data_IF_801308670176
#
_entry.id   IF_801308670176
#
_cell.length_a   1.000
_cell.length_b   1.000
_cell.length_c   1.000
_cell.angle_alpha   90.00
_cell.angle_beta   90.00
_cell.angle_gamma   90.00
#
_symmetry.space_group_name_H-M   'P 1'
#
loop_
_entity.id
_entity.type
_entity.pdbx_description
1 polymer ?
#
# COMPACT_ATOMS: atom_id res chain seq x y z
N UNK A 1 -0.63 26.09 -3.96
CA UNK A 1 -0.28 25.12 -3.86
C UNK A 1 1.22 25.00 -4.74
N UNK A 2 1.93 24.48 -4.80
CA UNK A 2 3.26 24.36 -5.41
C UNK A 2 3.14 23.32 -6.80
N UNK A 3 3.94 23.46 -7.51
CA UNK A 3 3.75 22.48 -8.80
C UNK A 3 3.92 21.28 -8.28
N UNK A 4 3.93 20.27 -7.68
CA UNK A 4 4.05 18.88 -6.64
C UNK A 4 3.10 18.39 -6.40
N UNK A 5 2.69 19.62 -5.63
CA UNK A 5 0.93 19.09 -5.22
C UNK A 5 0.35 19.07 -6.36
N UNK A 6 0.21 19.94 -7.15
CA UNK A 6 -0.75 19.59 -8.26
C UNK A 6 -0.29 18.43 -8.82
N UNK A 7 0.33 18.23 -9.31
CA UNK A 7 1.03 16.96 -10.08
C UNK A 7 0.81 15.40 -9.22
N UNK A 8 1.23 15.86 -7.75
CA UNK A 8 0.17 14.59 -7.02
C UNK A 8 -1.19 14.42 -7.08
N UNK A 9 -1.96 15.70 -7.44
CA UNK A 9 -3.16 15.16 -7.45
C UNK A 9 -3.94 14.90 -8.65
N UNK A 10 -3.29 15.31 -9.90
CA UNK A 10 -3.14 14.78 -10.99
C UNK A 10 -2.97 13.39 -11.83
N UNK A 11 -1.57 12.92 -10.36
CA UNK A 11 -1.21 11.57 -10.65
C UNK A 11 -2.11 10.72 -10.24
N UNK A 12 -2.68 10.77 -8.69
CA UNK A 12 -3.69 10.56 -8.31
C UNK A 12 -4.91 10.28 -9.32
N UNK A 13 -5.47 11.35 -9.68
CA UNK A 13 -7.00 11.35 -10.75
C UNK A 13 -6.93 10.19 -11.82
N UNK A 14 -5.40 10.35 -12.22
CA UNK A 14 -5.41 9.46 -13.46
C UNK A 14 -5.23 8.02 -13.04
N UNK A 15 -5.29 7.81 -11.66
CA UNK A 15 -5.40 6.05 -11.51
C UNK A 15 -3.88 5.90 -10.80
N UNK A 16 -3.68 4.94 -10.02
CA UNK A 16 -2.85 4.20 -9.70
C UNK A 16 -2.99 2.89 -9.22
N UNK A 17 -1.49 2.54 -9.00
CA UNK A 17 -1.68 1.23 -8.65
C UNK A 17 -1.37 0.79 -7.20
N UNK A 18 0.18 1.77 -7.44
CA UNK A 18 0.35 1.92 -5.44
C UNK A 18 0.99 3.08 -5.97
N UNK A 19 0.48 4.18 -4.52
CA UNK A 19 1.37 5.55 -4.42
C UNK A 19 1.86 5.49 -3.08
N UNK A 20 3.60 5.67 -2.86
CA UNK A 20 3.68 5.77 -1.44
C UNK A 20 4.18 7.30 -1.54
N UNK A 21 4.43 7.57 -0.56
CA UNK A 21 4.80 8.61 0.33
C UNK A 21 5.73 8.45 1.15
N UNK A 22 7.15 8.65 1.33
CA UNK A 22 8.15 8.94 2.32
C UNK A 22 8.69 10.37 2.97
N UNK A 23 8.03 10.96 3.94
CA UNK A 23 8.38 12.03 4.89
C UNK A 23 7.73 12.46 5.77
N UNK A 24 7.87 13.64 6.51
CA UNK A 24 7.19 14.33 7.27
C UNK A 24 5.79 14.37 7.08
N UNK A 25 5.08 13.23 8.21
CA UNK A 25 3.19 13.21 7.73
C UNK A 25 2.80 13.99 9.25
N UNK A 26 1.19 14.10 8.76
CA UNK A 26 0.55 14.32 10.04
C UNK A 26 -1.08 13.86 9.80
N UNK A 27 -1.61 13.62 11.12
CA UNK A 27 -3.35 12.80 11.29
C UNK A 27 -4.07 13.78 9.94
N UNK A 28 -3.81 14.86 9.07
CA UNK A 28 -4.85 15.15 8.14
C UNK A 28 -3.86 15.05 6.79
N UNK A 29 -3.07 14.55 6.83
CA UNK A 29 -1.87 14.51 5.34
C UNK A 29 -0.43 14.17 5.34
N UNK A 30 -0.26 14.69 4.02
CA UNK A 30 1.51 14.54 3.88
C UNK A 30 1.65 15.87 3.84
N UNK A 31 3.10 16.16 4.65
CA UNK A 31 3.36 17.85 4.69
C UNK A 31 4.52 18.45 3.71
N UNK A 32 5.10 17.21 2.87
CA UNK A 32 6.23 17.67 1.94
C UNK A 32 6.22 16.71 0.58
N UNK A 33 5.71 17.01 -0.59
CA UNK A 33 4.69 17.64 -1.13
C UNK A 33 3.66 17.82 0.10
N UNK A 34 2.64 18.94 0.09
CA UNK A 34 1.39 18.46 0.44
C UNK A 34 0.43 17.90 -0.03
N UNK A 35 -0.22 17.16 0.59
CA UNK A 35 -1.79 16.49 0.28
C UNK A 35 -2.12 16.24 1.72
N UNK A 36 -3.42 16.97 1.90
CA UNK A 36 -4.28 17.10 2.83
C UNK A 36 -5.60 16.78 2.16
N UNK A 37 -6.65 16.34 3.28
CA UNK A 37 -7.64 15.56 3.46
C UNK A 37 -8.48 16.99 2.85
N UNK A 38 -8.60 17.88 3.06
CA UNK A 38 -9.26 19.21 1.77
C UNK A 38 -8.77 19.02 0.57
N UNK A 39 -7.47 18.83 0.04
CA UNK A 39 -6.98 18.54 -1.53
C UNK A 39 -7.83 17.06 -1.86
N UNK A 40 -8.05 16.20 -1.16
CA UNK A 40 -8.72 14.72 -1.61
C UNK A 40 -10.24 15.00 -2.44
N UNK A 41 -10.74 16.24 -2.02
CA UNK A 41 -11.91 17.11 -3.05
C UNK A 41 -11.26 17.32 -4.59
N UNK A 42 -10.05 17.23 -4.72
CA UNK A 42 -9.88 17.92 -6.07
C UNK A 42 -9.07 16.23 -6.50
N UNK A 43 -9.11 15.09 -6.04
CA UNK A 43 -9.32 14.22 -6.74
C UNK A 43 -10.07 13.30 -7.45
N UNK A 44 -10.04 12.84 -8.82
CA UNK A 44 -10.98 12.22 -9.51
C UNK A 44 -10.60 10.78 -10.27
N UNK A 45 -10.49 10.06 -9.51
CA UNK A 45 -9.92 8.32 -10.09
C UNK A 45 -11.19 7.46 -9.78
N UNK A 46 -12.60 7.65 -9.84
CA UNK A 46 -13.33 6.71 -10.09
C UNK A 46 -13.03 5.54 -10.84
N UNK A 47 -13.19 4.53 -10.20
CA UNK A 47 -12.61 3.17 -10.76
C UNK A 47 -11.42 3.01 -10.87
N UNK A 48 -10.64 3.49 -10.40
CA UNK A 48 -9.19 3.42 -11.08
C UNK A 48 -8.53 3.21 -9.52
N UNK A 49 -9.00 2.77 -8.76
CA UNK A 49 -8.48 3.02 -7.10
C UNK A 49 -7.23 2.17 -7.14
N UNK A 50 -6.37 2.94 -6.26
CA UNK A 50 -4.60 2.12 -6.02
C UNK A 50 -4.85 1.93 -4.39
N UNK A 51 -3.49 1.23 -4.01
CA UNK A 51 -3.33 1.29 -2.86
C UNK A 51 -2.05 2.31 -2.68
N UNK A 52 -2.52 3.11 -1.75
CA UNK A 52 -1.44 4.20 -0.72
C UNK A 52 -0.96 3.66 0.74
N UNK A 53 0.60 4.07 0.27
CA UNK A 53 1.24 3.99 1.60
C UNK A 53 1.95 4.79 2.24
N UNK A 54 1.65 5.67 3.52
CA UNK A 54 1.93 6.38 3.91
C UNK A 54 3.20 6.46 5.09
N UNK A 55 4.38 6.11 4.45
CA UNK A 55 5.76 5.80 5.37
C UNK A 55 5.73 7.31 6.19
N UNK A 56 5.43 7.51 7.36
CA UNK A 56 5.30 9.05 7.57
C UNK A 56 4.34 8.91 8.71
N UNK A 57 4.47 10.04 9.52
CA UNK A 57 3.95 10.41 11.17
C UNK A 57 2.16 10.45 11.09
N UNK A 58 1.66 9.33 12.16
CA UNK A 58 0.33 10.04 12.22
C UNK A 58 -0.63 10.00 10.92
N UNK A 59 -0.28 9.52 9.96
CA UNK A 59 -1.48 9.52 8.66
C UNK A 59 -2.30 8.90 9.04
N UNK A 60 -2.51 7.75 9.95
CA UNK A 60 -3.26 6.37 10.45
C UNK A 60 -3.88 7.12 12.04
N UNK A 61 -4.05 7.59 12.22
CA UNK A 61 -3.68 8.60 13.63
C UNK A 61 -5.70 8.19 14.16
N UNK A 62 -6.21 7.08 14.09
CA UNK A 62 -7.59 6.23 14.29
C UNK A 62 -7.88 7.11 15.49
N UNK A 63 -7.58 7.09 16.61
CA UNK A 63 -8.07 8.92 17.60
C UNK A 63 -8.56 10.29 17.38
N UNK A 64 -8.10 10.43 16.25
CA UNK A 64 -8.62 11.80 15.88
C UNK A 64 -10.24 12.11 14.80
N UNK A 65 -10.97 12.56 14.93
CA UNK A 65 -12.25 12.49 14.05
C UNK A 65 -12.04 11.90 12.75
N UNK A 66 -11.10 12.48 12.09
CA UNK A 66 -10.87 11.80 11.09
C UNK A 66 -9.49 11.84 10.42
N UNK A 67 -8.74 10.61 10.52
CA UNK A 67 -7.37 10.44 9.90
C UNK A 67 -7.23 10.26 8.46
N UNK A 68 -6.38 10.99 7.67
CA UNK A 68 -5.74 11.13 6.51
C UNK A 68 -6.01 9.68 5.88
N UNK A 69 -5.70 8.78 6.12
CA UNK A 69 -6.14 7.23 5.74
C UNK A 69 -7.53 6.88 5.82
N UNK A 70 -8.00 7.27 6.80
CA UNK A 70 -9.30 6.78 6.86
C UNK A 70 -10.18 7.83 5.87
N UNK A 71 -9.57 9.03 5.45
CA UNK A 71 -10.53 10.17 4.71
C UNK A 71 -10.48 9.30 3.36
N UNK A 72 -9.41 8.84 2.87
CA UNK A 72 -8.83 8.85 1.50
C UNK A 72 -9.87 7.16 1.13
N UNK A 73 -10.21 6.28 2.46
CA UNK A 73 -11.34 5.10 1.49
C UNK A 73 -12.74 5.65 2.13
N UNK A 74 -13.00 6.65 2.59
CA UNK A 74 -14.22 7.36 2.72
C UNK A 74 -15.23 8.07 1.36
N UNK A 75 -14.30 8.48 0.75
CA UNK A 75 -14.30 9.35 -0.28
C UNK A 75 -15.78 8.65 -1.48
N UNK A 76 -16.69 9.08 -1.71
CA UNK A 76 -17.44 8.79 -2.95
C UNK A 76 -16.76 8.89 -4.32
N UNK A 77 -16.34 7.64 -4.67
CA UNK A 77 -16.02 7.57 -6.64
C UNK A 77 -14.85 8.41 -6.61
N UNK A 78 -14.45 8.28 -5.41
CA UNK A 78 -12.34 8.59 -5.54
C UNK A 78 -11.63 7.97 -4.12
N UNK A 79 -10.25 7.66 -4.08
CA UNK A 79 -9.64 8.03 -3.45
C UNK A 79 -8.68 6.77 -3.47
N UNK A 80 -8.36 5.28 -2.34
CA UNK A 80 -7.60 4.49 -2.70
C UNK A 80 -8.86 2.65 -1.94
N UNK A 81 -8.25 2.03 -2.39
CA UNK A 81 -8.92 0.44 -1.72
C UNK A 81 -8.39 0.45 -0.28
N UNK A 82 -6.98 0.98 -0.12
CA UNK A 82 -6.35 0.68 1.16
C UNK A 82 -5.65 1.71 1.59
N UNK A 83 -5.27 1.86 2.48
CA UNK A 83 -4.19 3.18 3.32
C UNK A 83 -3.16 2.15 4.25
N UNK A 84 -2.39 2.14 3.75
CA UNK A 84 -1.16 1.60 4.94
C UNK A 84 -0.24 2.88 5.79
N UNK A 85 0.17 2.83 6.71
CA UNK A 85 0.76 4.11 7.39
C UNK A 85 0.48 3.93 9.37
N UNK A 86 1.33 4.92 9.91
CA UNK A 86 1.53 5.07 11.31
C UNK A 86 0.24 5.53 11.66
N UNK A 87 -0.01 4.92 13.04
CA UNK A 87 -1.12 5.68 13.78
C UNK A 87 -0.37 7.35 14.74
N UNK A 88 0.85 6.61 15.36
CA UNK A 88 1.79 7.08 15.92
C UNK A 88 2.87 8.12 15.47
N UNK A 89 3.94 8.86 15.66
CA UNK A 89 5.07 8.49 15.42
C UNK A 89 5.53 8.30 14.65
N UNK A 90 6.48 8.29 13.42
CA UNK A 90 7.20 7.30 12.68
C UNK A 90 8.65 7.41 12.95
N UNK A 91 9.84 6.47 12.71
CA UNK A 91 11.37 6.63 12.89
C UNK A 91 11.83 6.59 11.41
N UNK A 92 12.81 7.28 11.03
CA UNK A 92 13.39 7.03 9.70
C UNK A 92 14.18 6.21 9.52
N UNK A 93 15.01 5.45 10.28
CA UNK A 93 15.57 4.20 10.24
C UNK A 93 14.64 3.36 9.92
N UNK A 94 13.98 3.17 10.82
CA UNK A 94 12.14 1.91 11.01
C UNK A 94 11.91 2.06 9.39
N UNK A 95 10.97 3.58 9.04
CA UNK A 95 10.67 3.55 8.17
C UNK A 95 11.62 3.49 6.86
N UNK A 96 12.66 3.18 6.79
CA UNK A 96 13.64 2.98 5.83
C UNK A 96 13.61 1.06 5.50
N UNK A 97 14.08 0.23 6.80
CA UNK A 97 13.99 -0.81 6.71
C UNK A 97 12.27 -1.87 6.51
N UNK A 98 11.43 -0.63 7.10
CA UNK A 98 9.77 -1.12 6.82
C UNK A 98 9.22 -1.38 4.94
N UNK A 99 9.94 0.06 4.66
CA UNK A 99 10.03 -0.08 3.12
C UNK A 99 10.88 -0.87 2.33
N UNK A 100 12.69 -1.12 2.36
CA UNK A 100 13.65 -1.23 1.32
C UNK A 100 14.17 -2.71 2.08
N UNK A 101 14.05 -2.77 3.69
CA UNK A 101 14.53 -3.88 4.00
C UNK A 101 15.89 -3.32 5.05
N UNK A 102 16.32 -4.07 5.61
CA UNK A 102 17.60 -4.18 6.67
C UNK A 102 19.22 -4.20 5.96
N UNK A 103 19.71 -2.77 6.34
CA UNK A 103 20.91 -2.91 5.57
C UNK A 103 21.95 -1.94 6.63
N UNK A 104 23.51 -2.66 6.82
CA UNK A 104 24.63 -2.05 7.53
C UNK A 104 24.38 -0.17 7.00
N UNK A 105 24.16 0.24 6.13
CA UNK A 105 23.85 1.67 5.99
C UNK A 105 22.73 2.12 4.91
N UNK A 106 22.17 2.81 5.55
CA UNK A 106 20.72 3.78 5.14
C UNK A 106 20.91 4.58 3.66
N UNK A 107 20.94 4.66 3.12
CA UNK A 107 21.16 5.52 1.99
C UNK A 107 20.23 5.46 0.74
N UNK A 108 20.31 6.77 -0.11
CA UNK A 108 19.49 6.73 -0.83
C UNK A 108 19.14 6.06 -2.16
N UNK A 109 20.14 5.12 -2.51
CA UNK A 109 19.81 4.10 -3.88
C UNK A 109 20.84 2.87 -3.00
N UNK A 110 19.70 2.31 -2.20
CA UNK A 110 20.04 0.97 -1.99
C UNK A 110 20.08 0.24 -3.07
N UNK A 111 21.02 -0.58 -2.37
CA UNK A 111 21.28 -1.90 -3.32
C UNK A 111 20.38 -3.19 -2.87
N UNK A 112 19.45 -3.79 -3.85
CA UNK A 112 18.60 -5.14 -2.90
C UNK A 112 19.12 -6.03 -2.96
N UNK A 113 20.19 -6.24 -3.49
CA UNK A 113 21.05 -7.68 -3.11
C UNK A 113 21.62 -7.54 -1.39
N UNK A 114 21.64 -6.43 -1.23
CA UNK A 114 22.08 -6.14 0.15
C UNK A 114 20.98 -5.88 1.14
N UNK A 115 19.96 -5.43 1.25
CA UNK A 115 18.48 -5.13 1.83
C UNK A 115 18.28 -6.79 2.34
N UNK A 116 17.90 -6.48 3.31
CA UNK A 116 16.60 -7.66 3.15
C UNK A 116 15.06 -7.56 2.61
N UNK A 117 14.63 -8.51 2.86
CA UNK A 117 13.24 -8.51 1.74
C UNK A 117 12.07 -7.79 2.67
N UNK A 118 11.83 -6.27 2.31
CA UNK A 118 10.55 -5.69 2.96
C UNK A 118 9.27 -5.92 1.90
N UNK A 119 8.18 -4.46 2.74
CA UNK A 119 7.57 -4.57 1.74
C UNK A 119 7.37 -3.89 0.17
N UNK A 120 8.45 -3.35 -0.43
CA UNK A 120 8.59 -3.05 -1.39
C UNK A 120 9.11 -4.42 -2.09
N UNK A 121 9.83 -5.25 -1.81
CA UNK A 121 10.43 -6.42 -2.47
C UNK A 121 9.59 -7.20 -2.32
N UNK A 122 8.82 -7.72 -1.34
CA UNK A 122 7.40 -8.41 -1.60
C UNK A 122 6.79 -7.97 -2.49
N UNK A 123 6.59 -7.31 -2.79
CA UNK A 123 5.40 -6.28 -3.65
C UNK A 123 5.59 -6.46 -5.12
N UNK A 124 6.68 -6.10 -5.45
CA UNK A 124 7.53 -6.26 -6.96
C UNK A 124 8.01 -7.26 -7.06
N UNK A 125 8.58 -8.51 -6.52
CA UNK A 125 8.49 -9.71 -6.58
C UNK A 125 10.04 -9.85 -7.52
N UNK A 126 10.96 -9.11 -7.09
CA UNK A 126 12.04 -8.68 -8.28
C UNK A 126 13.33 -9.77 -7.62
N UNK A 127 13.26 -10.46 -6.52
CA UNK A 127 13.94 -11.53 -5.85
C UNK A 127 14.52 -13.05 -6.26
N UNK A 128 13.42 -13.02 -7.44
CA UNK A 128 13.20 -14.16 -8.05
C UNK A 128 12.59 -15.30 -7.86
N UNK A 129 11.34 -15.29 -6.50
CA UNK A 129 10.94 -15.81 -5.78
C UNK A 129 10.12 -16.56 -6.38
N UNK A 130 9.59 -17.99 -6.03
CA UNK A 130 8.27 -18.61 -6.67
C UNK A 130 6.96 -17.97 -6.36
N UNK A 131 6.13 -18.19 -7.28
CA UNK A 131 4.90 -17.59 -6.92
C UNK A 131 4.31 -17.99 -5.61
N UNK A 132 4.41 -19.26 -5.50
CA UNK A 132 4.07 -19.11 -3.98
C UNK A 132 4.20 -18.63 -2.42
N UNK A 133 5.00 -17.97 -2.97
CA UNK A 133 6.27 -16.78 -1.65
C UNK A 133 6.22 -15.58 -1.75
N UNK A 134 4.86 -15.49 -3.09
CA UNK A 134 4.62 -13.55 -3.46
C UNK A 134 3.95 -13.16 -1.75
N UNK A 135 3.71 -12.21 -1.61
CA UNK A 135 2.99 -11.80 -0.91
C UNK A 135 2.60 -10.39 -1.97
N UNK A 136 0.91 -10.76 -1.75
CA UNK A 136 -0.11 -9.84 -2.82
C UNK A 136 -1.21 -9.22 -2.72
N UNK A 137 -1.37 -9.50 -1.28
CA UNK A 137 -2.57 -8.86 -0.45
C UNK A 137 -1.96 -7.86 0.36
N UNK A 138 -2.76 -6.86 0.45
CA UNK A 138 -2.01 -5.19 1.24
C UNK A 138 -1.90 -5.73 2.39
N UNK A 139 -2.96 -6.48 3.56
CA UNK A 139 -2.05 -7.44 4.26
C UNK A 139 -0.74 -7.89 4.36
N UNK A 140 -0.48 -8.81 3.70
CA UNK A 140 0.86 -9.36 3.54
C UNK A 140 1.83 -8.22 3.15
N UNK A 141 1.62 -6.93 2.27
CA UNK A 141 3.16 -5.77 2.15
C UNK A 141 2.87 -5.26 3.38
N UNK A 142 2.35 -5.28 4.33
CA UNK A 142 1.97 -4.68 5.66
C UNK A 142 3.12 -5.93 6.33
N UNK A 143 2.61 -6.64 6.56
CA UNK A 143 3.35 -8.14 7.52
C UNK A 143 5.05 -8.00 7.20
N UNK A 144 4.60 -7.91 5.76
CA UNK A 144 6.52 -7.80 5.09
C UNK A 144 7.05 -6.74 5.67
N UNK A 145 6.31 -5.41 5.38
CA UNK A 145 6.89 -4.06 6.42
C UNK A 145 7.44 -4.48 7.96
N UNK A 146 6.50 -4.98 8.54
CA UNK A 146 6.91 -5.14 9.97
C UNK A 146 8.00 -5.88 10.33
N UNK A 147 7.98 -7.03 9.43
CA UNK A 147 8.66 -8.46 9.67
C UNK A 147 10.23 -7.64 9.21
N UNK A 148 10.06 -7.28 8.17
CA UNK A 148 11.84 -6.72 7.94
C UNK A 148 12.20 -5.40 9.17
N UNK A 149 11.51 -4.48 10.26
CA UNK A 149 11.57 -3.82 10.83
C UNK A 149 11.87 -4.86 12.08
N UNK A 150 11.29 -5.84 12.45
CA UNK A 150 11.59 -6.78 13.50
C UNK A 150 13.15 -7.29 13.68
N UNK A 151 13.19 -7.76 11.60
CA UNK A 151 14.74 -8.45 12.00
C UNK A 151 16.08 -7.33 11.86
N UNK A 152 15.62 -6.44 11.95
CA UNK A 152 16.69 -5.06 12.48
C UNK A 152 17.33 -4.75 13.21
N UNK A 153 18.36 -4.11 14.00
CA UNK A 153 18.95 -4.23 15.49
C UNK A 153 18.28 -3.02 15.95
N UNK A 154 17.16 -2.61 15.77
CA UNK A 154 15.92 -1.40 15.96
C UNK A 154 15.76 -1.87 17.84
N UNK A 155 15.58 -0.88 18.45
CA UNK A 155 14.66 -1.18 19.97
C UNK A 155 13.23 -0.99 19.79
N UNK A 156 12.95 -0.38 18.92
CA UNK A 156 11.50 0.27 17.92
C UNK A 156 10.95 -1.00 17.63
N UNK A 157 10.94 -2.03 17.48
CA UNK A 157 10.13 -3.10 16.70
C UNK A 157 8.99 -3.75 16.75
N UNK A 158 8.84 -3.85 18.83
CA UNK A 158 7.25 -3.74 19.19
C UNK A 158 6.23 -2.49 18.83
N UNK A 159 7.46 -1.36 18.65
CA UNK A 159 6.65 -0.01 18.62
C UNK A 159 5.71 -0.45 17.32
N UNK A 160 6.69 -0.48 16.11
CA UNK A 160 6.30 -1.08 14.46
C UNK A 160 5.11 -1.84 14.64
N UNK A 161 5.17 -2.82 15.44
CA UNK A 161 3.60 -3.30 15.26
C UNK A 161 2.66 -2.71 16.04
N UNK A 162 3.11 -2.16 16.78
CA UNK A 162 1.71 -1.30 17.33
C UNK A 162 1.04 0.03 16.56
N UNK A 163 1.84 0.48 15.83
CA UNK A 163 1.76 1.51 15.10
C UNK A 163 1.23 1.64 13.72
N UNK A 164 1.90 0.56 13.03
CA UNK A 164 1.23 0.33 11.25
C UNK A 164 0.40 -0.63 11.36
N UNK A 165 -0.75 0.84 10.81
CA UNK A 165 -2.33 0.00 10.47
C UNK A 165 -2.59 0.25 8.78
N UNK A 166 -2.93 -1.14 8.24
CA UNK A 166 -3.84 -1.02 7.29
C UNK A 166 -5.11 -0.60 7.60
N UNK A 167 -5.59 0.50 6.77
CA UNK A 167 -6.82 1.05 6.64
C UNK A 167 -7.52 0.42 5.45
N UNK A 168 -8.33 -0.61 5.43
CA UNK A 168 -9.18 -1.18 4.31
C UNK A 168 -9.36 -2.45 4.12
N UNK A 169 -9.75 -3.54 3.39
CA UNK A 169 -9.99 -4.82 3.72
C UNK A 169 -8.20 -5.90 3.18
N UNK A 170 -8.05 -6.31 4.32
CA UNK A 170 -6.86 -7.24 4.01
C UNK A 170 -6.51 -7.90 3.17
N UNK A 171 -7.67 -8.51 2.12
CA UNK A 171 -7.08 -9.65 1.26
C UNK A 171 -7.40 -8.95 -0.15
N UNK A 172 -7.55 -7.60 -0.58
CA UNK A 172 -7.40 -6.99 -1.50
C UNK A 172 -5.74 -7.07 -2.22
N UNK A 173 -5.64 -7.01 -3.43
CA UNK A 173 -4.58 -6.94 -3.94
C UNK A 173 -4.60 -5.81 -4.56
N UNK A 174 -3.33 -5.09 -4.44
CA UNK A 174 -3.19 -4.26 -5.48
C UNK A 174 -2.74 -4.52 -7.09
N UNK A 175 -3.23 -4.37 -7.94
CA UNK A 175 -2.88 -4.22 -9.35
C UNK A 175 -2.05 -3.57 -9.82
N UNK A 176 -0.78 -4.31 -9.95
CA UNK A 176 0.59 -3.47 -10.57
C UNK A 176 0.15 -2.69 -12.15
N UNK A 177 -1.14 -3.06 -12.71
CA UNK A 177 -0.98 -2.76 -14.44
C UNK A 177 -2.64 -2.62 -14.21
N UNK A 178 -3.18 -2.44 -15.40
CA UNK A 178 -4.97 -2.56 -15.67
C UNK A 178 -4.31 -4.05 -15.98
N UNK A 179 -5.47 -5.00 -15.62
CA UNK A 179 -5.58 -6.15 -15.69
C UNK A 179 -6.43 -6.62 -17.29
N UNK A 180 -6.40 -7.11 -17.83
CA UNK A 180 -6.97 -7.83 -19.22
C UNK A 180 -8.26 -8.11 -18.89
N UNK A 181 -9.18 -7.96 -19.21
CA UNK A 181 -10.53 -8.77 -18.83
C UNK A 181 -10.33 -9.88 -19.66
N UNK A 182 -10.62 -11.06 -18.22
CA UNK A 182 -10.30 -12.29 -18.66
C UNK A 182 -11.74 -13.05 -19.64
N UNK A 183 -11.78 -13.15 -20.47
CA UNK A 183 -12.55 -14.77 -21.37
C UNK A 183 -13.28 -15.64 -20.37
N UNK A 184 -14.30 -15.80 -19.88
CA UNK A 184 -14.53 -16.97 -19.36
C UNK A 184 -15.26 -18.00 -20.51
N UNK A 185 -15.35 -19.27 -20.38
CA UNK A 185 -15.77 -20.65 -21.11
C UNK A 185 -16.49 -21.23 -19.91
N UNK A 186 -17.93 -21.42 -19.47
CA UNK A 186 -18.43 -21.70 -18.20
C UNK A 186 -20.22 -22.75 -18.89
N UNK A 187 -20.21 -24.03 -18.34
CA UNK A 187 -21.47 -24.91 -18.88
C UNK A 187 -22.90 -23.42 -18.48
N UNK A 188 -23.40 -23.11 -19.57
CA UNK A 188 -25.02 -22.26 -19.54
C UNK A 188 -25.54 -22.58 -18.48
N UNK A 189 -25.75 -24.13 -18.20
CA UNK A 189 -26.34 -24.73 -17.01
C UNK A 189 -25.90 -26.00 -16.33
N UNK A 190 -26.07 -25.95 -14.61
CA UNK A 190 -25.48 -26.68 -13.92
C UNK A 190 -26.64 -27.99 -13.82
N UNK A 191 -26.57 -28.91 -14.13
CA UNK A 191 -26.99 -29.79 -14.02
C UNK A 191 -27.51 -30.16 -12.35
N UNK A 192 -28.65 -30.67 -11.62
CA UNK A 192 -28.97 -31.23 -10.47
C UNK A 192 -28.11 -32.39 -9.85
N UNK A 193 -27.31 -32.34 -9.11
CA UNK A 193 -26.92 -32.61 -8.54
C UNK A 193 -25.23 -32.57 -8.70
N UNK A 194 -24.65 -31.67 -9.45
CA UNK A 194 -23.29 -31.41 -9.61
C UNK A 194 -22.89 -31.22 -8.31
N UNK A 195 -21.24 -31.09 -7.80
CA UNK A 195 -21.03 -30.40 -7.22
C UNK A 195 -19.80 -29.55 -7.04
N UNK A 196 -19.34 -29.34 -8.55
CA UNK A 196 -18.03 -28.29 -8.88
C UNK A 196 -18.62 -27.97 -10.54
N UNK A 197 -18.12 -26.74 -10.94
CA UNK A 197 -18.33 -26.49 -12.30
C UNK A 197 -16.64 -26.27 -13.01
N UNK A 198 -16.55 -26.50 -14.36
CA UNK A 198 -15.16 -26.01 -14.69
C UNK A 198 -15.76 -24.68 -15.05
N UNK A 199 -15.01 -23.82 -14.65
CA UNK A 199 -14.74 -22.60 -15.88
C UNK A 199 -13.49 -22.37 -16.42
N UNK A 200 -13.17 -22.20 -17.54
CA UNK A 200 -11.92 -22.55 -18.60
C UNK A 200 -11.41 -20.51 -18.76
N UNK A 201 -10.24 -19.90 -18.39
CA UNK A 201 -10.15 -18.72 -18.40
C UNK A 201 -9.06 -18.21 -19.56
N UNK A 202 -8.84 -18.00 -20.40
CA UNK A 202 -7.65 -17.38 -21.11
C UNK A 202 -6.50 -16.18 -20.04
N UNK A 203 -5.46 -16.87 -19.86
CA UNK A 203 -4.40 -16.76 -18.83
C UNK A 203 -3.87 -15.09 -19.00
#
# INVERSE_FOLDING_TARGET
>A
SSSQETQIRQDLSNGFSIANYTAHGLSHGWSDPQLYISDLSDVQNDGKYGLMVGNACLTNKFDDPTSFGEAVLRLDNRGAIGYIGGSNNTLWDEDFYWSVGVTGNINANPDYSSTGEASYDKLFHTQGQPYNQWYTTQAQMMFAGNLSVETSMSAHKEYYWEIYHLMGDPSLMPYLGVPDIPTASYPGALPVGISYMSVDTDP
#
